data_IF_165669685727
#
_entry.id   IF_165669685727
#
_cell.length_a   1.000
_cell.length_b   1.000
_cell.length_c   1.000
_cell.angle_alpha   90.00
_cell.angle_beta   90.00
_cell.angle_gamma   90.00
#
_symmetry.space_group_name_H-M   'P 1'
#
loop_
_entity.id
_entity.type
_entity.pdbx_description
1 polymer ?
#
# COMPACT_ATOMS: atom_id res chain seq x y z
N UNK A 1 -34.54 13.68 -1.05
CA UNK A 1 -33.47 13.56 -1.21
C UNK A 1 -32.64 13.05 -1.27
N UNK A 2 -31.69 12.47 -2.48
CA UNK A 2 -30.95 11.92 -2.50
C UNK A 2 -29.58 12.32 -1.92
N UNK A 3 -28.77 11.88 -1.44
CA UNK A 3 -27.43 12.24 -0.86
C UNK A 3 -26.78 11.63 -1.97
N UNK A 4 -26.02 12.47 -2.59
CA UNK A 4 -24.69 12.04 -3.73
C UNK A 4 -23.57 11.62 -2.76
N UNK A 5 -22.96 10.26 -2.58
CA UNK A 5 -21.87 10.38 -1.02
C UNK A 5 -20.84 9.87 -2.06
N UNK A 6 -19.67 11.01 -1.89
CA UNK A 6 -18.12 10.87 -2.67
C UNK A 6 -17.77 9.24 -1.82
N UNK A 7 -17.51 8.74 -3.06
CA UNK A 7 -16.63 7.27 -2.25
C UNK A 7 -15.01 7.91 -2.45
N UNK A 8 -14.31 7.29 -1.43
CA UNK A 8 -13.13 6.83 -1.50
C UNK A 8 -12.13 6.04 -1.78
N UNK A 9 -11.34 5.61 -2.07
CA UNK A 9 -10.52 4.03 -2.81
C UNK A 9 -9.04 4.78 -2.39
N UNK A 10 -8.03 3.71 -2.14
CA UNK A 10 -6.86 3.67 -2.26
C UNK A 10 -6.61 2.94 -2.79
N UNK A 11 -5.22 3.75 -3.85
CA UNK A 11 -4.32 3.07 -4.82
C UNK A 11 -3.06 2.48 -4.32
N UNK A 12 -2.04 1.49 -4.28
CA UNK A 12 -0.95 1.71 -3.97
C UNK A 12 0.00 0.93 -5.13
N UNK A 13 0.80 1.90 -5.62
CA UNK A 13 1.71 1.12 -6.68
C UNK A 13 3.17 1.51 -6.26
N UNK A 14 4.10 -0.23 -6.79
CA UNK A 14 5.12 -0.23 -6.47
C UNK A 14 5.92 0.58 -7.66
N UNK A 15 6.92 1.80 -6.64
CA UNK A 15 7.26 2.97 -7.92
C UNK A 15 8.77 2.66 -7.84
N UNK A 16 9.63 1.80 -6.99
CA UNK A 16 10.73 1.68 -7.14
C UNK A 16 11.21 0.64 -5.99
N UNK A 17 12.13 -0.03 -6.26
CA UNK A 17 13.04 -0.52 -5.68
C UNK A 17 14.91 -0.51 -5.04
N UNK A 18 15.24 -0.44 -3.83
CA UNK A 18 16.40 -0.17 -3.80
C UNK A 18 17.04 -1.61 -3.04
N UNK A 19 18.13 -1.32 -3.21
CA UNK A 19 19.12 -2.19 -2.61
C UNK A 19 20.41 -1.64 -2.01
N UNK A 20 20.74 -1.73 -1.02
CA UNK A 20 21.79 -1.79 -0.37
C UNK A 20 23.13 -2.74 0.05
N UNK A 21 23.58 -3.33 -0.89
CA UNK A 21 24.11 -4.42 -0.33
C UNK A 21 25.32 -4.24 0.61
N UNK A 22 26.01 -3.10 0.91
CA UNK A 22 26.71 -2.84 2.15
C UNK A 22 26.51 -3.12 3.10
N UNK A 23 25.08 -2.51 3.36
CA UNK A 23 24.19 -2.87 4.56
C UNK A 23 23.90 -3.80 5.02
N UNK A 24 23.58 -5.17 3.55
CA UNK A 24 23.47 -6.06 4.09
C UNK A 24 24.74 -7.52 4.10
N UNK A 25 25.65 -6.68 3.64
CA UNK A 25 26.63 -7.58 4.07
C UNK A 25 27.40 -7.43 5.52
N UNK A 26 27.03 -6.10 6.11
CA UNK A 26 27.32 -5.59 7.18
C UNK A 26 26.65 -6.46 8.20
N UNK A 27 25.72 -6.33 8.28
CA UNK A 27 24.50 -6.88 8.94
C UNK A 27 23.36 -7.87 8.84
N UNK A 28 23.84 -8.45 7.67
CA UNK A 28 22.62 -9.43 7.46
C UNK A 28 22.94 -11.06 7.70
N UNK A 29 22.57 -12.05 8.42
CA UNK A 29 22.89 -13.58 8.30
C UNK A 29 23.27 -14.00 7.06
N UNK A 30 22.71 -13.30 6.00
CA UNK A 30 23.07 -13.73 4.24
C UNK A 30 23.36 -12.87 3.80
N UNK A 31 24.80 -12.17 3.40
CA UNK A 31 25.22 -10.96 2.73
C UNK A 31 24.62 -10.85 1.17
N UNK A 32 24.12 -12.15 1.07
CA UNK A 32 23.96 -11.79 -0.64
C UNK A 32 22.53 -11.90 -1.04
N UNK A 33 21.71 -11.99 0.08
CA UNK A 33 20.02 -11.65 0.09
C UNK A 33 19.69 -10.71 -1.35
N UNK A 34 20.48 -9.80 -1.47
CA UNK A 34 19.73 -8.89 -2.55
C UNK A 34 18.37 -8.54 -2.26
N UNK A 35 17.74 -7.73 -3.56
CA UNK A 35 16.53 -7.28 -2.92
C UNK A 35 15.21 -7.61 -2.96
N UNK A 36 13.91 -6.82 -2.65
CA UNK A 36 13.40 -7.40 -1.61
C UNK A 36 12.18 -8.79 -3.05
N UNK A 37 12.37 -9.65 -3.35
CA UNK A 37 11.60 -10.62 -3.67
C UNK A 37 9.79 -11.04 -3.52
N UNK A 38 9.40 -10.42 -3.08
CA UNK A 38 7.33 -9.85 -2.74
C UNK A 38 7.33 -9.22 -3.40
N UNK A 39 7.82 -8.06 -4.44
CA UNK A 39 7.33 -6.88 -5.09
C UNK A 39 8.21 -6.99 -6.19
N UNK A 40 7.29 -6.18 -7.31
CA UNK A 40 7.74 -6.13 -8.50
C UNK A 40 7.69 -4.05 -9.29
N UNK A 41 7.90 -3.80 -9.38
CA UNK A 41 7.96 -2.01 -10.12
C UNK A 41 6.70 -2.29 -10.91
N UNK A 42 5.48 -1.36 -10.47
CA UNK A 42 4.28 -1.77 -11.55
C UNK A 42 3.23 -2.67 -10.36
N UNK A 43 3.38 -2.99 -9.66
CA UNK A 43 2.72 -3.55 -9.25
C UNK A 43 1.02 -2.93 -8.62
N UNK A 44 0.46 -3.00 -8.62
CA UNK A 44 -0.63 -2.33 -8.06
C UNK A 44 -1.68 -3.19 -7.58
N UNK A 45 -2.46 -2.14 -6.26
CA UNK A 45 -3.30 -2.72 -5.40
C UNK A 45 -4.29 -1.86 -5.15
N UNK A 46 -5.47 -1.68 -4.94
CA UNK A 46 -6.66 -1.51 -4.47
C UNK A 46 -7.21 -1.65 -3.46
N UNK A 47 -7.27 -0.15 -2.65
CA UNK A 47 -8.18 -0.55 -1.26
C UNK A 47 -9.34 0.24 -1.41
N UNK A 48 -10.45 -0.85 -1.08
CA UNK A 48 -11.72 -0.14 -0.80
C UNK A 48 -12.68 -0.23 0.27
N UNK A 49 -13.07 0.59 0.83
CA UNK A 49 -14.02 0.61 2.44
C UNK A 49 -15.27 -0.49 1.91
N UNK A 50 -15.50 -1.51 2.82
CA UNK A 50 -16.80 -2.12 2.83
C UNK A 50 -17.97 -1.82 3.69
N UNK A 51 -18.52 -0.68 3.01
CA UNK A 51 -19.68 -0.25 3.74
C UNK A 51 -21.33 -1.40 4.31
N UNK A 52 -20.65 -2.24 4.06
CA UNK A 52 -22.02 -3.55 4.28
C UNK A 52 -21.17 -4.28 5.45
N UNK A 53 -19.88 -3.95 5.80
CA UNK A 53 -19.37 -4.54 7.35
C UNK A 53 -19.47 -4.05 8.03
N UNK A 54 -19.93 -4.03 9.26
CA UNK A 54 -19.97 -3.23 10.71
C UNK A 54 -18.46 -3.02 10.97
N UNK A 55 -18.01 -3.98 11.15
CA UNK A 55 -16.72 -4.75 11.93
C UNK A 55 -15.46 -3.94 11.09
N UNK A 56 -15.73 -3.06 9.64
CA UNK A 56 -14.88 -2.71 8.88
C UNK A 56 -13.38 -1.83 9.69
N UNK A 57 -13.96 -1.25 10.43
CA UNK A 57 -12.57 -0.55 10.79
C UNK A 57 -12.07 -1.27 12.04
N UNK A 58 -12.39 -2.75 12.56
CA UNK A 58 -12.21 -3.23 13.77
C UNK A 58 -11.18 -4.45 13.45
N UNK A 59 -11.15 -4.94 11.98
CA UNK A 59 -10.80 -6.27 11.54
C UNK A 59 -9.67 -6.35 11.26
N UNK A 60 -8.78 -5.31 10.81
CA UNK A 60 -7.62 -5.37 9.88
C UNK A 60 -7.51 -5.89 8.55
N UNK A 61 -6.17 -6.05 8.08
CA UNK A 61 -6.02 -6.57 6.50
C UNK A 61 -6.90 -7.11 5.81
N UNK A 62 -7.22 -8.21 6.77
CA UNK A 62 -8.43 -9.10 5.94
C UNK A 62 -9.85 -8.53 5.60
N UNK A 63 -10.00 -7.62 6.06
CA UNK A 63 -11.73 -6.84 6.09
C UNK A 63 -11.21 -5.47 5.06
N UNK A 64 -10.35 -5.02 4.64
CA UNK A 64 -9.91 -3.64 4.25
C UNK A 64 -9.44 -3.77 2.62
N UNK A 65 -9.35 -5.20 2.19
CA UNK A 65 -8.44 -5.45 1.29
C UNK A 65 -9.10 -6.06 -0.09
N UNK A 66 -9.44 -4.89 -0.64
CA UNK A 66 -10.07 -6.15 -2.13
C UNK A 66 -8.96 -5.48 -2.98
N UNK A 67 -8.40 -6.37 -3.05
CA UNK A 67 -7.30 -5.79 -4.62
C UNK A 67 -8.07 -6.35 -5.97
N UNK A 68 -8.16 -5.58 -6.91
CA UNK A 68 -8.59 -5.87 -8.08
C UNK A 68 -6.95 -6.65 -9.10
N UNK A 69 -5.59 -7.10 -7.93
CA UNK A 69 -4.61 -7.70 -9.01
C UNK A 69 -5.15 -8.63 -9.27
N UNK A 70 -5.12 -9.27 -10.27
CA UNK A 70 -5.54 -10.34 -11.34
C UNK A 70 -4.43 -11.42 -10.83
N UNK A 71 -5.44 -12.71 -10.03
CA UNK A 71 -4.53 -13.24 -9.23
C UNK A 71 -3.33 -14.32 -10.27
N UNK A 72 -3.48 -14.02 -11.58
CA UNK A 72 -2.76 -14.90 -12.27
C UNK A 72 -1.29 -14.32 -12.55
N UNK A 73 -1.47 -12.94 -11.51
CA UNK A 73 -0.28 -12.15 -12.32
C UNK A 73 0.94 -12.30 -11.47
N UNK A 74 0.87 -13.00 -10.59
CA UNK A 74 1.46 -13.26 -9.20
C UNK A 74 2.05 -14.69 -9.11
N UNK A 75 3.09 -14.69 -9.77
CA UNK A 75 3.84 -16.42 -9.49
C UNK A 75 4.34 -16.41 -8.34
N UNK A 76 3.06 -16.68 -7.79
CA UNK A 76 3.61 -17.57 -6.25
C UNK A 76 4.07 -16.07 -5.29
N UNK A 77 3.20 -14.63 -5.62
CA UNK A 77 4.05 -14.04 -4.49
C UNK A 77 2.78 -13.85 -3.69
N UNK A 78 2.46 -12.92 -2.76
CA UNK A 78 1.30 -12.68 -2.45
C UNK A 78 0.37 -11.62 -3.05
N UNK A 79 -1.10 -12.00 -3.27
CA UNK A 79 -1.84 -11.02 -3.86
C UNK A 79 -2.14 -9.98 -3.52
N UNK A 80 -2.03 -9.87 -2.39
CA UNK A 80 -1.96 -8.24 -1.23
C UNK A 80 -0.93 -7.87 -0.76
N UNK A 81 -0.80 -7.02 -0.34
CA UNK A 81 0.64 -6.54 0.32
C UNK A 81 0.17 -6.90 1.69
N UNK A 82 0.92 -8.40 1.97
CA UNK A 82 0.54 -8.85 3.22
C UNK A 82 2.30 -9.01 3.73
N UNK A 83 3.00 -8.06 3.76
CA UNK A 83 3.65 -7.89 4.06
C UNK A 83 4.23 -7.05 5.47
N UNK A 84 4.27 -7.43 6.78
CA UNK A 84 4.04 -6.60 7.86
C UNK A 84 5.22 -5.29 7.96
N UNK A 85 6.32 -5.90 7.04
CA UNK A 85 6.93 -4.31 7.61
C UNK A 85 6.75 -3.06 6.30
N UNK A 86 5.83 -3.68 5.19
CA UNK A 86 5.05 -2.87 4.42
C UNK A 86 3.53 -2.30 5.20
N UNK A 87 2.48 -2.85 5.63
CA UNK A 87 1.96 -2.95 6.28
C UNK A 87 2.05 -1.58 7.15
N UNK A 88 3.06 -1.78 8.24
CA UNK A 88 3.15 -1.11 9.79
C UNK A 88 3.41 0.23 8.89
N UNK A 89 4.21 0.15 7.85
CA UNK A 89 4.36 1.68 7.56
C UNK A 89 3.32 2.37 6.42
N UNK A 90 2.64 2.27 5.81
CA UNK A 90 1.96 2.51 5.17
C UNK A 90 0.16 2.54 5.81
N UNK A 91 -0.07 1.42 6.39
CA UNK A 91 -1.29 1.36 7.01
C UNK A 91 -2.17 2.48 7.28
N UNK A 92 -1.78 3.76 7.84
CA UNK A 92 -2.31 4.43 8.40
C UNK A 92 -2.47 5.96 7.10
N UNK A 93 -1.99 5.68 6.28
CA UNK A 93 -1.76 6.48 4.76
C UNK A 93 -3.24 5.97 4.25
N UNK A 94 -3.35 4.18 3.95
CA UNK A 94 -4.58 3.55 3.97
C UNK A 94 -5.75 4.17 4.52
N UNK A 95 -5.66 4.40 6.08
CA UNK A 95 -6.95 4.60 6.42
C UNK A 95 -7.39 5.37 6.76
N UNK A 96 -6.29 6.75 6.17
CA UNK A 96 -6.60 8.38 6.31
C UNK A 96 -7.32 8.62 4.64
N UNK A 97 -6.82 7.50 3.70
CA UNK A 97 -7.39 8.32 2.30
C UNK A 97 -8.83 7.18 1.96
N UNK A 98 -8.93 6.29 2.31
CA UNK A 98 -10.29 5.52 2.82
C UNK A 98 -11.29 6.43 3.28
N UNK A 99 -11.40 7.79 4.70
CA UNK A 99 -12.16 8.57 4.66
C UNK A 99 -12.14 9.80 4.41
N UNK A 100 -11.51 10.23 3.10
CA UNK A 100 -11.54 11.29 2.12
C UNK A 100 -10.48 12.18 2.48
N UNK A 101 -9.53 11.81 3.74
CA UNK A 101 -8.45 12.26 4.08
C UNK A 101 -7.90 12.97 3.44
N UNK A 102 -6.67 14.43 3.28
CA UNK A 102 -5.57 14.74 2.71
C UNK A 102 -4.24 13.69 3.62
N UNK A 103 -3.82 13.03 2.94
CA UNK A 103 -2.85 11.75 3.30
C UNK A 103 -1.58 12.54 3.68
N UNK A 104 -0.74 13.88 3.07
CA UNK A 104 0.71 14.01 3.45
C UNK A 104 0.27 15.57 2.77
N UNK A 105 -0.66 16.31 3.03
CA UNK A 105 -0.34 17.84 2.72
C UNK A 105 0.29 18.49 3.50
N UNK A 106 0.80 19.70 2.48
CA UNK A 106 2.17 20.18 2.99
C UNK A 106 3.38 19.33 2.70
N UNK A 107 3.55 18.30 2.44
CA UNK A 107 4.65 17.68 2.76
C UNK A 107 5.06 17.20 0.88
N UNK A 108 3.71 16.71 0.16
CA UNK A 108 3.61 16.19 -0.94
C UNK A 108 2.80 17.28 -1.79
N UNK A 109 3.14 17.50 -3.14
CA UNK A 109 2.74 18.31 -4.02
C UNK A 109 1.25 18.28 -3.84
N UNK A 110 0.62 17.00 -3.74
CA UNK A 110 -0.30 16.78 -4.21
C UNK A 110 -1.00 16.24 -2.42
N UNK A 111 -2.20 16.55 -2.26
CA UNK A 111 -2.38 16.19 -0.66
C UNK A 111 -3.26 14.82 -0.85
N UNK A 112 -3.48 14.15 -2.07
CA UNK A 112 -4.15 13.16 -1.97
C UNK A 112 -3.47 11.68 -2.13
N UNK A 113 -1.60 12.46 -2.21
CA UNK A 113 -0.42 11.31 -2.34
C UNK A 113 0.62 10.92 -1.22
N UNK A 114 1.17 9.89 -1.04
CA UNK A 114 2.60 9.98 -0.16
C UNK A 114 3.29 9.09 -0.67
N UNK A 115 4.42 9.25 -0.85
CA UNK A 115 5.16 8.15 -0.90
C UNK A 115 6.35 7.81 0.23
N UNK A 116 6.14 6.83 0.37
CA UNK A 116 6.64 5.77 1.23
C UNK A 116 7.10 4.21 1.01
N UNK A 117 8.11 3.76 1.71
CA UNK A 117 8.63 2.89 1.85
C UNK A 117 8.41 1.82 2.97
N UNK A 118 8.31 0.45 3.14
CA UNK A 118 8.59 -0.72 4.04
C UNK A 118 9.59 -0.29 4.80
N UNK A 119 9.67 -0.97 5.91
CA UNK A 119 10.42 -1.01 7.00
C UNK A 119 11.93 -1.37 6.74
N UNK A 120 12.02 -2.61 5.80
CA UNK A 120 13.38 -2.97 5.57
C UNK A 120 14.52 -1.79 5.23
N UNK A 121 15.22 -1.58 5.84
CA UNK A 121 16.50 -0.49 5.37
C UNK A 121 17.78 -0.81 4.82
N UNK A 122 17.49 -1.76 4.35
CA UNK A 122 18.71 -2.74 3.22
C UNK A 122 18.06 -2.88 1.86
N UNK A 123 16.75 -3.07 1.94
CA UNK A 123 16.39 -3.73 0.57
C UNK A 123 14.59 -2.93 0.14
N UNK A 124 14.89 -1.55 1.22
CA UNK A 124 13.42 -0.65 0.50
C UNK A 124 12.80 -0.67 -0.38
N UNK A 125 11.39 -1.18 -0.51
CA UNK A 125 10.30 -1.29 -1.90
C UNK A 125 9.94 0.14 -1.38
N UNK A 126 9.46 1.46 -2.27
CA UNK A 126 9.32 2.32 -2.54
C UNK A 126 7.71 2.07 -3.14
N UNK A 127 6.82 2.93 -2.62
CA UNK A 127 4.99 2.88 -3.31
C UNK A 127 4.94 4.44 -3.05
N UNK A 128 3.84 4.58 -4.02
CA UNK A 128 3.13 5.62 -4.31
C UNK A 128 1.86 5.38 -3.58
N UNK A 129 0.82 5.92 -2.73
CA UNK A 129 -0.09 5.53 -2.39
C UNK A 129 -1.36 7.25 -2.45
N UNK A 130 -2.24 6.50 -3.58
CA UNK A 130 -2.80 7.88 -3.51
C UNK A 130 -4.33 7.56 -3.45
N UNK A 131 -5.31 8.38 -2.89
CA UNK A 131 -6.66 8.47 -2.85
C UNK A 131 -7.02 8.98 -3.86
N UNK A 132 -8.41 8.06 -4.48
CA UNK A 132 -8.57 7.88 -5.48
C UNK A 132 -10.19 8.45 -5.39
N UNK A 133 -11.05 9.42 -5.45
CA UNK A 133 -12.56 10.08 -5.66
C UNK A 133 -13.46 9.28 -6.36
N UNK A 134 -14.39 8.80 -6.78
CA UNK A 134 -15.47 8.55 -7.04
C UNK A 134 -16.81 8.28 -6.69
N UNK A 135 -17.60 9.26 -7.69
CA UNK A 135 -19.32 8.95 -7.32
C UNK A 135 -19.91 7.28 -7.30
N UNK A 136 -20.55 7.59 -6.44
CA UNK A 136 -21.12 5.68 -6.60
C UNK A 136 -22.47 6.38 -7.40
N UNK A 137 -22.66 5.44 -8.28
CA UNK A 137 -23.85 5.18 -9.23
C UNK A 137 -24.93 4.26 -8.82
#
# INVERSE_FOLDING_TARGET
MEKHTMKHKVRLTVIDKKLYPELQQQYCVDPNSGACPCYNVGDVFEFYRDDKRDDFWHCGLNTLVHTDADPDTVAGGPKMPFCSELWDAISRYIYTGLQGGSIMKGWMDRENEMIACCSDGTRPVIFKIERIDYEEE
#
